data_IF_843990285139
#
_entry.id   IF_843990285139
#
_cell.length_a   1.000
_cell.length_b   1.000
_cell.length_c   1.000
_cell.angle_alpha   90.00
_cell.angle_beta   90.00
_cell.angle_gamma   90.00
#
_symmetry.space_group_name_H-M   'P 1'
#
loop_
_entity.id
_entity.type
_entity.pdbx_description
1 polymer ?
#
# COMPACT_ATOMS: atom_id res chain seq x y z
N UNK A 1 34.87 1.56 49.15
CA UNK A 1 33.93 1.38 50.73
C UNK A 1 33.30 -0.11 49.47
N UNK A 2 33.05 -1.50 49.96
CA UNK A 2 32.17 -1.81 50.77
C UNK A 2 30.27 -1.26 50.16
N UNK A 3 29.76 -2.56 49.21
CA UNK A 3 29.49 -3.98 49.30
C UNK A 3 28.19 -4.43 49.24
N UNK A 4 28.05 -5.62 48.39
CA UNK A 4 26.95 -6.50 47.51
C UNK A 4 25.93 -6.67 47.87
N UNK A 5 25.52 -7.65 47.21
CA UNK A 5 23.98 -8.42 48.02
C UNK A 5 22.93 -7.59 46.93
N UNK A 6 21.78 -8.45 46.58
CA UNK A 6 21.09 -9.83 46.46
C UNK A 6 20.36 -10.22 45.66
N UNK A 7 20.73 -11.70 45.53
CA UNK A 7 20.07 -12.82 44.37
C UNK A 7 18.32 -12.30 45.13
N UNK A 8 17.79 -13.58 44.26
CA UNK A 8 16.55 -14.12 44.52
C UNK A 8 16.38 -14.52 43.48
N UNK A 9 16.13 -15.95 44.12
CA UNK A 9 15.76 -17.59 43.21
C UNK A 9 14.39 -17.29 43.83
N UNK A 10 13.22 -18.28 43.39
CA UNK A 10 12.09 -18.71 43.50
C UNK A 10 11.33 -18.79 42.25
N UNK A 11 10.42 -19.73 42.02
CA UNK A 11 9.95 -21.09 42.85
C UNK A 11 9.47 -22.29 41.69
N UNK A 12 10.26 -22.88 41.85
CA UNK A 12 9.69 -24.49 41.40
C UNK A 12 7.60 -24.54 41.35
N UNK A 13 7.13 -24.88 40.29
CA UNK A 13 5.86 -25.93 40.87
C UNK A 13 5.43 -26.84 39.22
N UNK A 14 6.24 -28.27 39.13
CA UNK A 14 5.53 -28.95 40.16
C UNK A 14 4.12 -29.50 39.06
N UNK A 15 3.83 -30.10 38.17
CA UNK A 15 3.15 -31.10 37.99
C UNK A 15 1.84 -31.08 38.44
N UNK A 16 0.93 -31.36 37.08
CA UNK A 16 -0.93 -31.27 36.90
C UNK A 16 -1.20 -31.99 35.46
N UNK A 17 -1.30 -33.01 35.43
CA UNK A 17 -1.76 -33.90 34.08
C UNK A 17 -3.22 -34.57 34.92
N UNK A 18 -4.26 -34.16 33.94
CA UNK A 18 -5.45 -35.01 33.96
C UNK A 18 -5.72 -35.88 32.51
N UNK A 19 -5.92 -37.10 33.03
CA UNK A 19 -6.64 -37.78 32.14
C UNK A 19 -7.48 -37.25 30.68
N UNK A 20 -6.74 -38.29 29.89
CA UNK A 20 -7.41 -38.46 28.30
C UNK A 20 -8.87 -39.40 28.65
N UNK A 21 -9.91 -38.65 28.13
CA UNK A 21 -11.13 -39.34 28.41
C UNK A 21 -12.03 -39.93 26.82
N UNK A 22 -11.47 -41.03 26.48
CA UNK A 22 -11.62 -41.74 25.08
C UNK A 22 -12.61 -42.23 25.42
N UNK A 23 -13.90 -41.13 25.25
CA UNK A 23 -15.29 -41.07 24.84
C UNK A 23 -15.59 -42.21 23.51
N UNK A 24 -15.68 -43.26 23.43
CA UNK A 24 -16.31 -43.61 22.05
C UNK A 24 -17.95 -43.24 22.07
N UNK A 25 -18.04 -42.99 20.78
CA UNK A 25 -19.34 -42.54 20.91
C UNK A 25 -19.67 -43.23 19.86
N UNK A 26 -19.16 -44.55 18.62
CA UNK A 26 -20.36 -44.92 18.27
C UNK A 26 -22.34 -44.72 17.96
N UNK A 27 -22.24 -43.10 17.41
CA UNK A 27 -23.87 -43.24 17.00
C UNK A 27 -23.74 -42.77 15.24
N UNK A 28 -23.90 -44.26 14.34
CA UNK A 28 -24.54 -44.29 13.26
C UNK A 28 -25.72 -43.76 13.48
N UNK A 29 -26.51 -42.69 12.94
CA UNK A 29 -27.69 -42.01 12.90
C UNK A 29 -28.11 -41.20 11.76
N UNK A 30 -28.15 -41.37 10.35
CA UNK A 30 -28.38 -40.78 9.08
C UNK A 30 -29.36 -39.71 9.30
N UNK A 31 -29.41 -38.79 9.52
CA UNK A 31 -30.09 -37.53 9.66
C UNK A 31 -29.17 -36.71 8.30
N UNK A 32 -30.08 -36.07 7.12
CA UNK A 32 -29.79 -35.29 6.40
C UNK A 32 -28.68 -33.80 6.76
N UNK A 33 -27.73 -34.51 5.77
CA UNK A 33 -27.26 -32.91 4.93
C UNK A 33 -27.77 -31.39 4.90
N UNK A 34 -27.40 -30.92 5.63
CA UNK A 34 -27.79 -29.45 5.83
C UNK A 34 -26.56 -28.81 5.95
N UNK A 35 -25.16 -28.73 4.77
CA UNK A 35 -24.24 -27.53 5.37
C UNK A 35 -24.93 -26.40 5.77
N UNK A 36 -24.72 -26.31 6.70
CA UNK A 36 -24.26 -24.72 7.11
C UNK A 36 -23.22 -24.08 6.43
N UNK A 37 -23.89 -23.89 4.85
CA UNK A 37 -22.64 -22.90 4.23
C UNK A 37 -22.42 -21.52 5.32
N UNK A 38 -21.57 -21.60 6.05
CA UNK A 38 -21.16 -20.22 6.43
C UNK A 38 -21.03 -19.63 5.22
N UNK A 39 -22.23 -18.71 4.79
CA UNK A 39 -22.09 -17.51 3.92
C UNK A 39 -21.16 -16.54 4.83
N UNK A 40 -19.87 -16.65 4.39
CA UNK A 40 -19.02 -15.26 4.55
C UNK A 40 -19.86 -14.04 3.72
N UNK A 41 -20.48 -13.63 4.71
CA UNK A 41 -20.84 -12.58 4.29
C UNK A 41 -19.64 -11.15 4.29
N UNK A 42 -19.06 -11.61 2.95
CA UNK A 42 -18.26 -10.62 2.22
C UNK A 42 -19.13 -9.68 2.08
N UNK A 43 -18.24 -8.47 3.21
CA UNK A 43 -19.23 -7.44 3.20
C UNK A 43 -19.05 -6.39 1.98
N UNK A 44 -20.17 -6.52 0.68
CA UNK A 44 -20.24 -6.03 -0.53
C UNK A 44 -20.15 -4.68 -0.22
N UNK A 45 -19.77 -3.68 0.89
CA UNK A 45 -20.00 -2.42 0.98
C UNK A 45 -18.65 -2.04 -0.30
N UNK A 46 -17.58 -2.64 0.00
CA UNK A 46 -16.10 -2.49 -1.00
C UNK A 46 -16.23 -2.52 -2.27
N UNK A 47 -15.87 -1.22 -2.81
CA UNK A 47 -15.82 -1.59 -4.52
C UNK A 47 -14.77 -2.58 -4.73
N UNK A 48 -14.85 -3.44 -5.59
CA UNK A 48 -13.75 -3.78 -6.34
C UNK A 48 -12.97 -3.00 -6.90
N UNK A 49 -11.84 -2.67 -6.57
CA UNK A 49 -10.78 -1.66 -7.54
C UNK A 49 -9.96 -2.70 -8.61
N UNK A 50 -10.12 -3.82 -8.78
CA UNK A 50 -9.68 -5.07 -9.78
C UNK A 50 -9.55 -4.23 -10.78
N UNK A 51 -10.39 -3.94 -11.11
CA UNK A 51 -10.89 -3.62 -13.02
C UNK A 51 -10.44 -2.14 -13.16
N UNK A 52 -9.77 -1.91 -12.37
CA UNK A 52 -8.47 -0.65 -12.83
C UNK A 52 -7.49 -0.60 -12.17
N UNK A 53 -7.29 -1.77 -11.73
CA UNK A 53 -5.51 -1.81 -11.06
C UNK A 53 -5.23 -1.96 -12.24
N UNK A 54 -3.91 -0.89 -12.33
CA UNK A 54 -2.42 -0.88 -13.42
C UNK A 54 -2.03 -2.76 -13.26
N UNK A 55 -1.80 -2.97 -14.00
CA UNK A 55 -0.64 -3.69 -14.66
C UNK A 55 0.42 -3.84 -13.71
N UNK A 56 0.57 -5.29 -13.36
CA UNK A 56 1.12 -5.33 -12.11
C UNK A 56 3.13 -5.36 -12.96
N UNK A 57 3.80 -4.89 -12.17
CA UNK A 57 5.27 -4.86 -12.64
C UNK A 57 5.74 -6.12 -11.64
N UNK A 58 6.24 -6.81 -12.08
CA UNK A 58 7.56 -7.88 -11.27
C UNK A 58 8.49 -7.41 -10.69
N UNK A 59 8.55 -7.49 -9.09
CA UNK A 59 9.50 -7.50 -8.33
C UNK A 59 10.75 -7.95 -8.75
N UNK A 60 11.61 -7.66 -9.12
CA UNK A 60 13.32 -8.38 -9.59
C UNK A 60 14.50 -7.64 -7.95
N UNK A 61 14.79 -8.69 -7.59
CA UNK A 61 15.41 -8.19 -7.05
C UNK A 61 17.02 -7.75 -7.78
N UNK A 62 17.55 -5.96 -6.78
CA UNK A 62 18.54 -5.51 -7.60
C UNK A 62 19.69 -6.66 -7.90
N UNK A 63 21.02 -6.67 -8.65
CA UNK A 63 21.96 -7.26 -9.07
C UNK A 63 22.87 -6.24 -8.62
N UNK A 64 23.83 -6.07 -7.61
CA UNK A 64 25.03 -5.86 -7.67
C UNK A 64 26.17 -5.52 -8.85
N UNK A 65 27.00 -5.15 -8.46
CA UNK A 65 28.24 -5.31 -9.78
C UNK A 65 28.97 -6.71 -9.40
N UNK A 66 29.31 -6.97 -8.27
CA UNK A 66 29.90 -8.40 -8.20
C UNK A 66 28.97 -9.10 -8.28
N UNK A 67 27.87 -9.51 -8.76
CA UNK A 67 26.98 -10.40 -9.26
C UNK A 67 25.92 -10.81 -8.06
N UNK A 68 25.94 -10.32 -7.26
CA UNK A 68 25.06 -10.55 -5.65
C UNK A 68 23.79 -10.05 -5.45
N UNK A 69 22.67 -10.61 -5.24
CA UNK A 69 21.59 -10.20 -5.48
C UNK A 69 21.33 -8.94 -4.00
N UNK A 70 20.95 -8.00 -4.12
CA UNK A 70 20.45 -7.14 -3.26
C UNK A 70 19.07 -6.97 -2.45
N UNK A 71 18.50 -7.77 -1.66
CA UNK A 71 17.65 -8.20 -1.40
C UNK A 71 17.09 -7.09 -0.83
N UNK A 72 18.03 -6.14 -0.30
CA UNK A 72 17.52 -4.85 0.24
C UNK A 72 16.57 -3.68 -0.89
N UNK A 73 17.12 -3.92 -2.17
CA UNK A 73 16.79 -3.10 -3.37
C UNK A 73 16.12 -4.23 -4.15
N UNK A 74 14.84 -3.53 -5.34
CA UNK A 74 14.36 -4.14 -6.13
C UNK A 74 14.04 -3.12 -7.17
N UNK A 75 14.19 -3.64 -8.29
CA UNK A 75 13.56 -3.22 -9.87
C UNK A 75 12.48 -3.83 -9.93
N UNK A 76 11.40 -3.03 -9.76
CA UNK A 76 9.83 -3.57 -10.71
C UNK A 76 10.27 -3.62 -11.99
N UNK A 77 10.37 -4.69 -12.61
CA UNK A 77 10.33 -4.91 -14.03
C UNK A 77 8.88 -4.77 -14.75
N UNK A 78 8.71 -3.94 -15.37
CA UNK A 78 7.41 -3.50 -15.88
C UNK A 78 7.40 -3.92 -17.66
N UNK A 79 6.03 -4.37 -18.18
CA UNK A 79 6.40 -5.02 -19.48
C UNK A 79 6.85 -3.57 -20.48
N UNK A 80 7.89 -3.62 -21.45
CA UNK A 80 8.19 -1.87 -22.28
C UNK A 80 7.34 -1.99 -22.76
N UNK A 81 5.91 -2.58 -22.91
CA UNK A 81 4.80 -1.91 -24.06
C UNK A 81 3.77 -1.67 -23.08
N UNK A 82 3.70 -1.64 -22.08
CA UNK A 82 2.31 -1.60 -20.87
C UNK A 82 2.52 0.26 -20.40
N UNK A 83 4.17 0.56 -19.91
CA UNK A 83 4.10 2.05 -18.99
C UNK A 83 5.29 2.75 -19.91
N UNK A 84 4.77 3.98 -19.42
CA UNK A 84 6.20 4.82 -19.93
C UNK A 84 6.27 6.16 -18.45
N UNK A 85 7.37 6.46 -18.79
CA UNK A 85 7.44 7.63 -17.71
C UNK A 85 7.06 8.69 -18.70
N UNK A 86 6.61 9.59 -17.58
CA UNK A 86 5.83 11.07 -18.42
C UNK A 86 5.89 11.93 -17.28
N UNK A 87 6.47 12.92 -18.09
CA UNK A 87 7.04 14.45 -17.31
C UNK A 87 5.67 14.92 -17.00
N UNK A 88 5.63 15.96 -15.75
CA UNK A 88 4.75 16.37 -15.51
C UNK A 88 5.79 17.64 -15.06
N UNK A 89 4.75 18.99 -14.76
CA UNK A 89 4.93 20.11 -14.55
C UNK A 89 4.13 20.78 -13.57
N UNK A 90 4.68 20.99 -12.47
CA UNK A 90 4.36 21.46 -11.15
C UNK A 90 3.38 22.68 -11.14
N UNK A 91 3.83 23.61 -12.39
CA UNK A 91 2.99 25.07 -12.61
C UNK A 91 1.65 24.50 -13.33
N UNK A 92 1.34 23.17 -13.78
CA UNK A 92 0.65 22.73 -14.25
C UNK A 92 -0.12 21.54 -13.54
N UNK A 93 -1.76 21.72 -13.63
CA UNK A 93 -2.23 21.54 -12.68
C UNK A 93 -2.50 19.97 -13.42
N UNK A 94 -1.24 19.09 -14.65
CA UNK A 94 -1.47 18.38 -15.63
C UNK A 94 -0.60 17.77 -16.15
N UNK A 95 -0.27 16.63 -16.51
CA UNK A 95 0.36 15.40 -17.41
C UNK A 95 0.57 16.84 -18.55
N UNK A 96 1.89 16.67 -19.17
CA UNK A 96 2.27 17.38 -20.68
C UNK A 96 2.53 15.65 -21.17
N UNK A 97 2.27 15.12 -21.92
CA UNK A 97 2.74 13.82 -22.43
C UNK A 97 2.64 14.06 -24.32
N UNK A 98 3.83 13.80 -24.75
CA UNK A 98 4.37 14.58 -25.84
C UNK A 98 4.38 12.62 -26.55
N UNK A 99 3.32 12.40 -27.37
CA UNK A 99 3.83 11.26 -28.30
C UNK A 99 4.91 11.10 -28.40
N UNK A 100 5.49 10.15 -28.81
CA UNK A 100 6.99 10.06 -29.10
C UNK A 100 6.86 9.68 -30.84
N UNK A 101 5.86 8.93 -31.30
CA UNK A 101 5.61 8.72 -32.51
C UNK A 101 4.77 9.85 -33.28
N UNK A 102 3.90 10.81 -32.82
CA UNK A 102 3.44 11.86 -33.54
C UNK A 102 3.78 13.19 -33.51
N UNK A 103 4.82 13.51 -32.52
CA UNK A 103 5.19 14.48 -31.25
C UNK A 103 4.21 15.68 -31.00
N UNK A 104 2.86 15.01 -30.59
CA UNK A 104 1.89 15.99 -30.24
C UNK A 104 1.73 15.71 -28.64
N UNK A 105 1.65 16.72 -28.23
CA UNK A 105 1.36 17.40 -26.63
C UNK A 105 -0.02 16.60 -26.55
N UNK A 106 -0.44 16.44 -25.21
CA UNK A 106 -1.61 15.95 -24.67
C UNK A 106 -1.94 16.61 -23.26
N UNK A 107 -2.38 18.05 -22.76
CA UNK A 107 -2.58 18.24 -21.68
C UNK A 107 -3.60 17.23 -20.95
N UNK A 108 -2.87 16.40 -19.69
CA UNK A 108 -4.18 15.44 -18.95
C UNK A 108 -4.57 16.13 -17.20
N UNK A 109 -5.38 16.15 -16.74
CA UNK A 109 -5.61 16.73 -15.34
C UNK A 109 -5.98 15.13 -14.80
N UNK A 110 -5.47 14.59 -13.81
CA UNK A 110 -6.42 14.02 -13.19
C UNK A 110 -7.36 14.60 -12.51
N UNK A 111 -8.67 13.87 -11.98
CA UNK A 111 -9.49 14.03 -11.67
C UNK A 111 -9.64 14.06 -9.97
N UNK A 112 -8.54 12.74 -9.70
CA UNK A 112 -8.88 12.93 -8.12
C UNK A 112 -7.28 12.81 -7.56
N UNK A 113 -6.14 12.36 -8.26
CA UNK A 113 -4.80 12.53 -7.35
C UNK A 113 -4.61 14.57 -7.71
N UNK A 114 -4.21 15.41 -6.58
CA UNK A 114 -3.41 16.71 -7.07
C UNK A 114 -2.17 16.42 -7.47
N UNK A 115 -1.58 16.91 -8.28
CA UNK A 115 -0.24 16.97 -8.84
C UNK A 115 0.31 18.18 -7.82
N UNK A 116 -0.36 18.87 -7.52
CA UNK A 116 0.42 20.04 -6.17
C UNK A 116 1.07 19.26 -5.05
N UNK A 117 0.37 18.12 -5.15
CA UNK A 117 0.68 16.97 -3.64
C UNK A 117 1.49 16.18 -4.25
N UNK A 118 1.85 16.00 -5.68
CA UNK A 118 2.96 14.62 -6.17
C UNK A 118 4.40 15.43 -6.14
N UNK A 119 4.30 16.61 -6.31
CA UNK A 119 5.76 17.28 -6.78
C UNK A 119 5.95 17.49 -8.42
N UNK A 120 6.73 18.28 -8.80
CA UNK A 120 7.49 17.92 -10.36
C UNK A 120 8.05 16.63 -10.12
N UNK A 121 7.98 15.99 -11.14
CA UNK A 121 8.81 14.09 -11.37
C UNK A 121 8.15 14.31 -12.84
N UNK A 122 8.71 13.04 -13.46
CA UNK A 122 8.35 11.97 -13.86
C UNK A 122 7.68 11.00 -13.11
N UNK A 123 6.35 10.32 -13.95
CA UNK A 123 5.61 9.31 -13.19
C UNK A 123 5.40 7.99 -14.35
N UNK A 124 5.58 7.25 -14.03
CA UNK A 124 4.88 5.53 -14.07
C UNK A 124 3.91 6.07 -15.20
N UNK A 125 3.37 5.48 -16.08
CA UNK A 125 1.72 5.81 -16.44
C UNK A 125 1.68 4.47 -17.12
N UNK A 126 0.46 4.05 -17.35
CA UNK A 126 0.36 3.00 -18.18
C UNK A 126 -0.21 3.60 -19.61
N UNK A 127 0.01 2.70 -20.53
CA UNK A 127 -0.21 2.95 -21.75
C UNK A 127 -1.24 1.83 -22.32
N UNK A 128 -1.66 2.22 -23.69
CA UNK A 128 -2.91 1.13 -24.35
C UNK A 128 -3.95 0.93 -23.49
N UNK A 129 -3.79 1.88 -22.29
CA UNK A 129 -5.32 1.62 -21.65
C UNK A 129 -6.58 2.15 -22.85
N UNK A 130 -6.95 2.51 -23.40
CA UNK A 130 -7.82 3.32 -24.59
C UNK A 130 -8.02 4.28 -23.47
N UNK A 131 -7.60 4.98 -22.54
CA UNK A 131 -7.83 6.46 -21.54
C UNK A 131 -6.53 6.90 -22.05
N UNK A 132 -7.02 8.35 -21.04
CA UNK A 132 -5.67 9.67 -21.30
C UNK A 132 -4.88 8.73 -19.91
N UNK A 133 -3.37 9.10 -20.51
CA UNK A 133 -2.53 9.09 -19.18
C UNK A 133 -2.74 9.12 -18.35
N UNK A 134 -2.30 8.06 -17.16
CA UNK A 134 -2.92 8.77 -15.51
C UNK A 134 -4.19 8.22 -15.40
N UNK A 135 -5.16 7.99 -16.16
CA UNK A 135 -6.74 8.19 -16.06
C UNK A 135 -6.61 6.72 -15.46
N UNK A 136 -6.70 5.75 -15.84
CA UNK A 136 -6.60 4.54 -14.86
C UNK A 136 -5.90 4.36 -13.21
N UNK A 137 -5.02 5.08 -13.08
CA UNK A 137 -4.01 4.93 -11.96
C UNK A 137 -4.45 6.42 -11.27
N UNK A 138 -5.47 7.31 -11.81
CA UNK A 138 -6.53 8.42 -10.77
C UNK A 138 -7.82 7.30 -10.35
N UNK A 139 -8.25 6.70 -11.32
CA UNK A 139 -9.70 6.16 -11.07
C UNK A 139 -9.16 5.17 -9.77
N UNK A 140 -7.69 4.07 -10.27
CA UNK A 140 -7.72 3.04 -9.01
C UNK A 140 -7.31 3.92 -7.81
N UNK A 141 -6.78 4.98 -7.78
CA UNK A 141 -6.16 5.67 -6.58
C UNK A 141 -7.49 6.14 -5.82
N UNK A 142 -8.50 6.42 -6.84
CA UNK A 142 -10.18 7.30 -6.10
C UNK A 142 -10.69 5.51 -5.47
N UNK A 143 -11.01 4.77 -6.22
CA UNK A 143 -11.72 3.21 -5.98
C UNK A 143 -10.77 2.96 -4.30
N UNK A 144 -9.52 2.92 -4.15
CA UNK A 144 -8.92 2.72 -3.31
C UNK A 144 -9.39 3.35 -1.90
N UNK A 145 -9.53 4.87 -1.85
CA UNK A 145 -9.78 5.80 -1.16
C UNK A 145 -11.19 5.77 -0.90
N UNK A 146 -11.98 5.62 -1.97
CA UNK A 146 -13.57 5.05 -1.20
C UNK A 146 -13.60 4.01 -0.69
N UNK A 147 -12.88 3.13 -0.41
CA UNK A 147 -12.77 1.97 0.51
C UNK A 147 -12.53 2.08 1.47
N UNK A 148 -11.46 3.30 2.26
CA UNK A 148 -11.02 3.69 3.51
C UNK A 148 -12.48 4.40 3.42
N UNK A 149 -12.44 5.22 2.99
CA UNK A 149 -13.64 6.38 3.50
C UNK A 149 -15.29 5.40 3.91
N UNK A 150 -15.92 4.18 3.08
CA UNK A 150 -16.87 3.87 3.45
C UNK A 150 -16.27 2.87 4.58
N UNK A 151 -15.00 2.21 5.01
CA UNK A 151 -14.27 1.85 6.17
C UNK A 151 -14.51 2.98 7.41
N UNK A 152 -14.39 4.19 7.64
CA UNK A 152 -14.28 5.52 7.75
C UNK A 152 -15.82 5.47 8.74
N UNK A 153 -16.92 5.95 7.76
CA UNK A 153 -18.00 5.96 7.55
C UNK A 153 -18.83 5.07 8.87
N UNK A 154 -18.42 3.35 8.96
CA UNK A 154 -18.76 2.51 9.72
C UNK A 154 -18.24 2.60 10.79
N UNK A 155 -17.20 3.04 11.08
CA UNK A 155 -16.60 3.12 12.40
C UNK A 155 -16.37 4.26 12.97
N UNK A 156 -17.66 5.43 12.51
CA UNK A 156 -17.73 6.62 13.27
C UNK A 156 -16.76 7.39 13.60
N UNK A 157 -15.49 7.08 13.28
CA UNK A 157 -13.97 7.58 13.46
C UNK A 157 -13.90 8.58 15.18
N UNK A 158 -14.57 7.81 16.22
CA UNK A 158 -14.80 8.52 17.74
C UNK A 158 -13.48 8.78 18.05
N UNK A 159 -12.72 7.64 18.19
CA UNK A 159 -11.64 7.45 19.09
C UNK A 159 -10.42 8.26 18.73
N UNK A 160 -10.16 9.05 17.74
CA UNK A 160 -9.47 10.22 17.05
C UNK A 160 -9.70 11.63 17.77
N UNK A 161 -8.76 11.22 18.71
CA UNK A 161 -8.43 12.88 19.76
C UNK A 161 -8.15 13.67 19.53
N UNK A 162 -7.04 13.41 18.21
CA UNK A 162 -6.22 14.44 17.28
C UNK A 162 -6.60 14.96 16.07
N UNK A 163 -7.28 13.77 15.78
CA UNK A 163 -7.72 13.64 14.27
C UNK A 163 -8.87 13.66 13.65
N UNK A 164 -9.22 14.74 12.70
CA UNK A 164 -11.09 14.45 11.85
C UNK A 164 -10.55 13.23 10.80
N UNK A 165 -11.66 12.59 11.08
CA UNK A 165 -12.13 11.57 9.16
C UNK A 165 -11.11 12.24 8.55
N UNK A 166 -11.52 13.75 8.24
CA UNK A 166 -10.82 13.87 7.24
C UNK A 166 -9.58 14.13 6.71
N UNK A 167 -8.69 14.26 7.87
CA UNK A 167 -7.48 14.23 7.93
C UNK A 167 -7.31 12.53 7.72
N UNK A 168 -7.47 12.05 8.78
CA UNK A 168 -7.04 10.50 7.72
C UNK A 168 -7.23 10.21 6.47
N UNK A 169 -8.72 10.42 6.10
CA UNK A 169 -9.09 10.69 4.61
C UNK A 169 -7.62 11.47 3.36
N UNK A 170 -7.60 12.69 3.71
CA UNK A 170 -6.67 13.70 3.54
C UNK A 170 -5.43 12.32 3.15
N UNK A 171 -4.67 12.53 4.49
CA UNK A 171 -3.30 11.82 4.24
C UNK A 171 -3.55 10.65 3.52
N UNK A 172 -4.34 9.47 3.85
CA UNK A 172 -4.44 8.83 3.17
C UNK A 172 -4.51 8.57 1.59
N UNK A 173 -5.61 9.50 1.27
CA UNK A 173 -5.25 10.10 -0.14
C UNK A 173 -4.08 10.47 -0.63
N UNK A 174 -3.42 11.12 0.00
CA UNK A 174 -1.86 11.75 -0.01
C UNK A 174 -1.30 10.46 -0.04
N UNK A 175 -1.27 9.30 0.44
CA UNK A 175 0.19 8.08 0.68
C UNK A 175 -0.39 7.45 -0.62
N UNK A 176 -1.82 7.36 -0.88
CA UNK A 176 -2.47 6.51 -2.42
C UNK A 176 -2.20 6.79 -3.43
N UNK A 177 -2.15 7.94 -3.61
CA UNK A 177 -1.36 9.23 -4.83
C UNK A 177 -0.24 8.72 -4.87
N UNK A 178 0.48 9.40 -4.11
CA UNK A 178 2.28 8.74 -4.05
C UNK A 178 2.65 7.15 -4.36
N UNK A 179 1.73 6.10 -4.11
CA UNK A 179 2.40 4.94 -4.04
C UNK A 179 1.56 4.38 -5.35
N UNK A 180 0.58 4.88 -6.08
CA UNK A 180 0.09 4.45 -7.30
C UNK A 180 0.74 5.67 -8.35
N UNK A 181 1.06 6.86 -8.06
CA UNK A 181 1.90 7.01 -9.17
C UNK A 181 3.42 7.35 -8.81
N UNK A 182 3.73 6.26 -9.14
CA UNK A 182 5.06 6.00 -8.65
C UNK A 182 5.74 6.80 -9.64
N UNK A 183 7.03 7.89 -8.70
CA UNK A 183 8.25 8.84 -9.31
C UNK A 183 9.54 8.02 -10.41
N UNK A 184 9.43 8.57 -11.41
CA UNK A 184 10.38 7.58 -12.45
C UNK A 184 11.40 8.53 -11.97
N UNK A 185 13.16 7.56 -12.18
CA UNK A 185 14.32 8.02 -11.68
C UNK A 185 15.11 8.53 -12.85
N UNK A 186 14.44 7.65 -13.89
CA UNK A 186 14.98 7.77 -15.56
C UNK A 186 14.51 8.21 -16.18
N UNK A 187 14.26 7.33 -17.46
CA UNK A 187 13.67 7.38 -18.41
C UNK A 187 12.98 5.99 -18.85
N UNK A 188 13.53 4.85 -17.77
CA UNK A 188 12.95 3.44 -18.38
C UNK A 188 12.10 3.25 -16.77
N UNK A 189 10.58 2.93 -17.49
CA UNK A 189 9.35 2.83 -16.69
C UNK A 189 9.85 1.94 -15.50
N UNK A 190 11.06 0.89 -15.88
CA UNK A 190 11.13 -0.15 -14.25
C UNK A 190 12.25 0.74 -13.65
N UNK A 191 12.61 1.81 -13.56
CA UNK A 191 13.41 2.53 -12.85
C UNK A 191 12.39 3.66 -11.65
N UNK A 192 11.68 2.92 -11.06
CA UNK A 192 10.56 3.98 -10.29
C UNK A 192 11.82 4.51 -8.62
N UNK A 193 11.28 5.37 -7.90
CA UNK A 193 11.15 5.78 -6.99
C UNK A 193 10.15 5.50 -5.83
N UNK A 194 10.81 5.16 -4.73
CA UNK A 194 9.84 4.42 -3.99
C UNK A 194 9.25 5.93 -3.18
N UNK A 195 8.04 5.74 -2.40
CA UNK A 195 7.72 6.59 -1.40
C UNK A 195 8.13 6.93 -0.09
N UNK A 196 8.32 8.19 0.80
CA UNK A 196 8.79 8.65 1.55
C UNK A 196 8.08 7.85 2.86
N UNK A 197 8.66 7.00 3.86
CA UNK A 197 8.21 6.11 4.96
C UNK A 197 7.46 7.31 5.72
N UNK A 198 7.46 8.50 5.80
CA UNK A 198 7.28 9.03 6.52
C UNK A 198 5.57 9.82 5.80
N UNK A 199 5.64 9.55 4.99
CA UNK A 199 4.15 9.53 4.15
C UNK A 199 2.92 8.80 4.74
N UNK A 200 3.77 7.38 4.60
CA UNK A 200 3.05 6.32 5.08
C UNK A 200 2.30 6.14 6.95
N UNK A 201 3.73 6.97 7.37
CA UNK A 201 3.67 7.11 8.78
C UNK A 201 2.68 8.29 9.11
N UNK A 202 2.68 9.02 8.43
CA UNK A 202 1.38 10.60 8.37
C UNK A 202 0.24 9.89 8.76
N UNK A 203 -0.12 9.21 7.49
CA UNK A 203 -1.21 8.19 7.62
C UNK A 203 -1.75 7.30 8.66
N UNK A 204 -0.92 6.36 8.94
CA UNK A 204 -1.01 5.60 10.48
C UNK A 204 -1.08 6.49 11.23
N UNK A 205 -0.79 8.02 11.63
CA UNK A 205 -0.57 8.39 12.70
C UNK A 205 -2.34 9.21 12.83
N UNK A 206 -3.08 9.34 11.50
CA UNK A 206 -4.27 10.38 11.93
C UNK A 206 -5.44 9.39 11.43
N UNK A 207 -5.12 8.05 11.21
CA UNK A 207 -6.04 7.42 11.11
C UNK A 207 -6.39 5.84 12.21
N UNK A 208 -7.64 5.55 12.54
CA UNK A 208 -7.91 5.13 13.52
C UNK A 208 -7.44 3.11 13.67
N UNK A 209 -7.20 2.82 14.58
CA UNK A 209 -6.25 1.36 14.41
C UNK A 209 -7.23 0.91 13.67
N UNK A 210 -8.82 0.07 13.83
CA UNK A 210 -9.34 -0.04 13.11
C UNK A 210 -9.48 -0.61 11.63
N UNK A 211 -8.90 0.20 10.97
CA UNK A 211 -8.77 0.47 9.70
C UNK A 211 -7.84 -0.76 8.64
N UNK A 212 -6.97 -1.15 9.84
CA UNK A 212 -5.86 -2.18 9.96
C UNK A 212 -4.85 -1.70 8.99
N UNK A 213 -4.88 -0.25 8.63
CA UNK A 213 -3.37 0.29 7.61
C UNK A 213 -2.54 0.28 8.44
N UNK A 214 -1.45 -0.74 7.81
CA UNK A 214 0.19 -1.20 7.94
C UNK A 214 1.04 -0.52 6.93
N UNK A 215 2.27 0.04 7.51
CA UNK A 215 3.23 0.57 6.91
C UNK A 215 4.03 -1.03 6.10
N UNK A 216 4.62 -1.06 4.99
CA UNK A 216 5.58 -2.40 4.95
C UNK A 216 6.59 -2.56 5.93
N UNK A 217 6.75 -3.49 6.55
CA UNK A 217 7.82 -4.02 7.63
C UNK A 217 8.84 -3.94 7.26
N UNK A 218 9.03 -4.53 5.61
CA UNK A 218 10.60 -4.66 5.20
C UNK A 218 10.51 -3.23 3.92
N UNK A 219 11.04 -2.28 4.59
CA UNK A 219 12.28 -1.47 3.70
C UNK A 219 13.03 -1.31 4.46
N UNK A 220 14.07 -1.98 4.54
CA UNK A 220 15.61 -2.32 5.11
C UNK A 220 16.42 -0.80 4.44
N UNK A 221 15.70 0.10 3.95
CA UNK A 221 16.29 1.52 3.92
C UNK A 221 15.23 2.29 4.85
N UNK A 222 16.42 2.94 5.90
CA UNK A 222 15.77 3.71 7.05
C UNK A 222 15.68 5.04 6.25
N UNK A 223 15.00 5.34 5.54
CA UNK A 223 14.72 6.45 5.17
C UNK A 223 14.47 8.23 6.52
N UNK A 224 15.08 7.89 7.34
CA UNK A 224 15.51 9.18 7.81
C UNK A 224 16.37 10.30 7.29
N UNK A 225 16.61 9.72 6.08
CA UNK A 225 17.55 10.73 5.36
C UNK A 225 16.79 10.90 4.12
N UNK A 226 15.86 12.40 4.11
CA UNK A 226 15.39 13.20 3.32
C UNK A 226 15.98 12.92 1.82
N UNK A 227 17.39 12.11 1.40
CA UNK A 227 18.23 12.91 0.26
C UNK A 227 17.64 11.50 -0.99
N UNK A 228 16.88 10.82 -0.68
CA UNK A 228 17.08 9.52 -1.39
C UNK A 228 15.21 9.18 -1.75
N UNK A 229 14.27 9.81 -1.10
CA UNK A 229 12.93 9.56 -1.15
C UNK A 229 12.47 10.88 -1.49
N UNK A 230 11.12 10.97 -1.87
CA UNK A 230 10.37 12.21 -2.35
C UNK A 230 9.69 12.41 -1.43
N UNK A 231 9.86 13.73 -0.68
CA UNK A 231 8.69 14.40 0.41
C UNK A 231 8.06 15.08 -1.09
N UNK A 232 6.65 15.25 -0.52
CA UNK A 232 5.43 16.50 -1.14
C UNK A 232 5.87 17.73 -0.97
#
# INVERSE_FOLDING_TARGET
MRGPRTSFLGLVGLLGRPAVLTFALTFLGLCGMVWSEASTFSSTLAHDCTAFQPAQCTFQPLVKEDGDYDFSAYNEVCDNNTHVCSSVDVRATSFLYTNPATGQTQQIEPSFCNFADLGAGKYRLQTNTGLPLGKVEDRYAKCVVDNLHLKLVVSNCRDLKLWTCDDCLASYKRWACSTIFKKCTGDNPSDTQLECRDTCFDTVRKCPANVEFTCPASDPRDYSDATTCYTL
#
